data_IF_866036195206
#
_entry.id   IF_866036195206
#
_cell.length_a   1.000
_cell.length_b   1.000
_cell.length_c   1.000
_cell.angle_alpha   90.00
_cell.angle_beta   90.00
_cell.angle_gamma   90.00
#
_symmetry.space_group_name_H-M   'P 1'
#
loop_
_entity.id
_entity.type
_entity.pdbx_description
1 polymer ?
#
# COMPACT_ATOMS: atom_id res chain seq x y z
N UNK A 1 0.80 36.82 16.41
CA UNK A 1 1.57 36.24 15.10
C UNK A 1 2.00 34.60 16.07
N UNK A 2 1.04 33.22 15.54
CA UNK A 2 1.75 32.36 15.74
C UNK A 2 2.37 31.93 14.79
N UNK A 3 3.28 31.51 15.34
CA UNK A 3 5.19 30.81 14.42
C UNK A 3 4.01 29.94 13.66
N UNK A 4 4.67 29.96 12.24
CA UNK A 4 3.85 28.91 11.35
C UNK A 4 4.77 27.53 11.72
N UNK A 5 4.12 26.54 12.21
CA UNK A 5 4.69 25.39 12.44
C UNK A 5 5.53 25.12 11.42
N UNK A 6 7.04 24.35 11.79
CA UNK A 6 7.79 23.96 10.66
C UNK A 6 7.13 22.75 9.95
N UNK A 7 7.44 22.87 8.68
CA UNK A 7 7.08 21.57 8.09
C UNK A 7 7.23 20.16 7.92
N UNK A 8 8.54 19.86 8.60
CA UNK A 8 8.99 18.44 9.24
C UNK A 8 7.88 18.40 10.14
N UNK A 9 7.20 19.29 11.48
CA UNK A 9 6.47 19.06 12.42
C UNK A 9 5.28 18.97 12.09
N UNK A 10 4.58 19.36 10.98
CA UNK A 10 3.32 19.34 10.52
C UNK A 10 3.29 17.57 9.55
N UNK A 11 4.64 17.48 9.31
CA UNK A 11 4.82 15.88 8.60
C UNK A 11 4.73 14.65 9.62
N UNK A 12 5.40 15.71 10.93
CA UNK A 12 5.38 14.46 12.14
C UNK A 12 4.16 14.36 12.37
N UNK A 13 3.17 15.03 12.61
CA UNK A 13 1.94 15.22 13.19
C UNK A 13 0.81 14.62 12.62
N UNK A 14 0.83 14.52 10.89
CA UNK A 14 0.33 13.63 9.64
C UNK A 14 0.59 12.31 10.39
N UNK A 15 2.10 12.09 10.27
CA UNK A 15 2.29 10.47 9.95
C UNK A 15 1.77 9.95 11.26
N UNK A 16 2.31 10.46 12.52
CA UNK A 16 1.32 10.23 13.06
C UNK A 16 0.16 10.20 13.72
N UNK A 17 -0.79 10.70 13.40
CA UNK A 17 -2.47 10.68 12.91
C UNK A 17 -2.38 9.37 12.52
N UNK A 18 -1.67 9.14 11.35
CA UNK A 18 -2.22 7.93 10.95
C UNK A 18 -1.54 6.57 10.99
N UNK A 19 -0.50 6.68 11.74
CA UNK A 19 0.22 4.79 12.60
C UNK A 19 -1.04 5.25 14.07
N UNK A 20 -1.36 6.02 14.79
CA UNK A 20 -2.10 5.87 15.92
C UNK A 20 -3.30 5.51 14.94
N UNK A 21 -3.81 5.37 14.05
CA UNK A 21 -5.24 4.60 13.76
C UNK A 21 -5.27 2.76 14.78
N UNK A 22 -6.64 3.14 14.79
CA UNK A 22 -6.57 1.59 15.34
C UNK A 22 -6.54 0.37 14.56
N UNK A 23 -7.39 0.30 13.04
CA UNK A 23 -6.84 -0.20 11.83
C UNK A 23 -5.34 -0.68 11.75
N UNK A 24 -4.65 0.65 12.19
CA UNK A 24 -3.08 0.89 11.61
C UNK A 24 -2.47 0.02 13.34
N UNK A 25 -2.58 0.28 13.95
CA UNK A 25 -2.21 -0.59 15.09
C UNK A 25 -2.74 -2.12 15.07
N UNK A 26 -3.48 -2.22 14.47
CA UNK A 26 -4.17 -3.99 14.60
C UNK A 26 -4.04 -4.53 13.87
N UNK A 27 -3.63 -4.05 12.31
CA UNK A 27 -3.47 -4.68 11.78
C UNK A 27 -2.57 -4.42 10.30
N UNK A 28 -1.85 -3.58 10.94
CA UNK A 28 -0.57 -2.69 10.12
C UNK A 28 -1.18 -2.13 8.71
N UNK A 29 -2.36 -1.97 8.23
CA UNK A 29 -2.83 -1.31 6.97
C UNK A 29 -3.24 -0.20 6.77
N UNK A 30 -3.09 0.98 6.06
CA UNK A 30 -4.01 2.35 6.74
C UNK A 30 -5.52 2.17 5.57
N UNK A 31 -6.60 2.69 6.20
CA UNK A 31 -7.55 3.12 5.40
C UNK A 31 -7.90 4.26 5.08
N UNK A 32 -8.50 4.11 3.75
CA UNK A 32 -9.07 5.54 3.52
C UNK A 32 -9.22 6.24 4.64
N UNK A 33 -8.95 7.54 4.86
CA UNK A 33 -9.60 8.80 5.67
C UNK A 33 -10.63 9.24 4.85
N UNK A 34 -11.72 8.57 5.13
CA UNK A 34 -12.82 9.26 4.63
C UNK A 34 -12.95 10.57 5.14
N UNK A 35 -12.96 11.63 4.26
CA UNK A 35 -13.20 12.97 4.37
C UNK A 35 -14.63 13.20 4.95
N UNK A 36 -15.11 12.56 6.10
CA UNK A 36 -16.56 13.40 6.24
C UNK A 36 -16.16 14.17 7.44
N UNK A 37 -16.72 15.51 7.26
CA UNK A 37 -16.63 16.58 8.54
C UNK A 37 -17.15 16.25 9.75
N UNK A 38 -18.02 15.26 10.05
CA UNK A 38 -17.90 14.60 11.22
C UNK A 38 -18.03 13.76 11.71
N UNK A 39 -17.33 13.35 12.50
CA UNK A 39 -16.63 12.15 13.04
C UNK A 39 -17.62 10.71 13.65
N UNK A 40 -19.04 11.26 14.60
CA UNK A 40 -19.73 10.32 14.64
C UNK A 40 -20.75 9.74 13.39
N UNK A 41 -20.24 10.34 12.25
CA UNK A 41 -20.52 9.60 10.98
C UNK A 41 -19.41 8.41 10.42
N UNK A 42 -18.40 8.43 11.04
CA UNK A 42 -17.57 7.28 10.75
C UNK A 42 -17.99 5.90 10.84
N UNK A 43 -18.50 5.41 11.64
CA UNK A 43 -18.69 4.13 12.00
C UNK A 43 -20.35 3.34 10.82
N UNK A 44 -20.97 4.52 10.85
CA UNK A 44 -21.81 4.05 9.57
C UNK A 44 -21.56 4.13 8.51
N UNK A 45 -20.68 4.75 8.04
CA UNK A 45 -19.72 4.48 6.61
C UNK A 45 -18.94 3.33 6.18
N UNK A 46 -17.97 3.29 7.71
CA UNK A 46 -17.36 1.61 7.85
C UNK A 46 -18.53 0.58 7.31
N UNK A 47 -19.57 0.98 8.49
CA UNK A 47 -20.24 -0.15 7.89
C UNK A 47 -21.36 -0.59 6.78
N UNK A 48 -21.00 0.62 6.02
CA UNK A 48 -21.42 0.74 4.22
C UNK A 48 -20.79 0.71 3.23
N UNK A 49 -19.53 1.11 3.33
CA UNK A 49 -18.32 0.83 2.37
C UNK A 49 -18.26 -0.97 2.30
N UNK A 50 -18.23 -1.46 1.25
CA UNK A 50 -17.75 -2.61 0.87
C UNK A 50 -16.09 -3.34 1.08
N UNK A 51 -15.06 -1.76 0.44
CA UNK A 51 -13.60 -1.96 1.02
C UNK A 51 -13.25 -0.63 2.30
N UNK A 52 -12.23 -1.39 2.77
CA UNK A 52 -11.53 -1.28 4.11
C UNK A 52 -10.52 -0.58 3.32
N UNK A 53 -9.25 -1.10 2.82
CA UNK A 53 -8.23 -0.55 2.27
C UNK A 53 -8.22 -0.40 0.67
N UNK A 54 -7.36 -0.16 0.61
CA UNK A 54 -6.60 0.39 -1.08
C UNK A 54 -4.83 0.56 -0.63
N UNK A 55 -4.18 -0.72 -1.71
CA UNK A 55 -3.20 -1.01 -1.64
C UNK A 55 -2.27 0.51 -2.03
N UNK A 56 -2.96 0.81 -3.45
CA UNK A 56 -2.64 2.51 -3.91
C UNK A 56 -3.40 3.60 -3.97
N UNK A 57 -2.29 4.41 -3.87
CA UNK A 57 -2.59 5.50 -3.00
C UNK A 57 -2.07 5.88 -1.29
N UNK A 58 -3.00 5.16 -0.74
CA UNK A 58 -3.26 5.25 0.74
C UNK A 58 -2.53 4.89 1.23
N UNK A 59 -1.62 3.48 1.26
CA UNK A 59 -0.87 3.08 1.93
C UNK A 59 0.55 3.47 1.30
N UNK A 60 0.79 3.37 -0.26
CA UNK A 60 1.89 3.44 -0.78
C UNK A 60 2.74 5.00 -0.61
N UNK A 61 2.29 6.11 -0.93
CA UNK A 61 2.36 7.43 -0.36
C UNK A 61 3.06 7.81 0.87
N UNK A 62 2.23 7.03 1.39
CA UNK A 62 2.32 7.45 3.42
C UNK A 62 3.83 6.74 3.67
N UNK A 63 3.98 5.24 3.27
CA UNK A 63 5.06 4.81 3.35
C UNK A 63 6.52 5.61 2.84
N UNK A 64 6.18 6.17 1.66
CA UNK A 64 7.04 7.13 1.11
C UNK A 64 7.41 8.23 1.94
N UNK A 65 6.38 8.43 2.61
CA UNK A 65 6.07 9.46 3.41
C UNK A 65 7.28 9.25 5.12
N UNK A 66 6.72 8.02 5.18
CA UNK A 66 7.17 7.29 6.76
C UNK A 66 8.88 6.78 6.74
N UNK A 67 9.03 6.38 5.29
CA UNK A 67 10.45 6.29 4.96
C UNK A 67 11.33 7.84 5.23
N UNK A 68 10.67 8.45 4.56
CA UNK A 68 11.56 10.03 4.64
C UNK A 68 11.52 11.19 5.49
N UNK A 69 10.49 10.71 6.39
CA UNK A 69 10.40 11.25 7.89
C UNK A 69 11.48 10.37 9.13
N UNK A 70 11.85 8.85 8.38
CA UNK A 70 13.00 8.08 9.22
C UNK A 70 14.29 8.35 8.60
N UNK A 71 14.45 8.77 7.89
CA UNK A 71 15.55 9.50 7.30
C UNK A 71 15.82 11.09 8.09
N UNK A 72 14.68 11.63 7.62
CA UNK A 72 15.24 13.22 7.76
C UNK A 72 15.26 13.55 9.50
N UNK A 73 14.38 12.40 10.37
CA UNK A 73 14.72 12.74 11.83
C UNK A 73 15.41 11.70 12.57
N UNK A 74 15.99 10.52 11.68
CA UNK A 74 16.50 9.35 12.66
C UNK A 74 15.45 8.97 13.87
N UNK A 75 14.57 9.24 13.72
CA UNK A 75 13.27 8.39 14.69
C UNK A 75 12.96 7.19 14.66
N UNK A 76 13.66 6.08 14.98
CA UNK A 76 13.24 4.84 14.88
C UNK A 76 11.27 4.31 14.54
N UNK A 77 10.94 5.11 15.45
CA UNK A 77 9.18 4.66 15.14
C UNK A 77 8.30 4.66 13.79
N UNK A 78 9.27 5.73 12.62
CA UNK A 78 8.91 5.26 11.52
C UNK A 78 9.39 4.63 10.56
N UNK A 79 10.27 3.65 10.75
CA UNK A 79 10.83 2.62 10.41
C UNK A 79 10.14 1.13 11.24
N UNK A 80 9.93 1.43 12.42
CA UNK A 80 8.81 -0.07 12.88
C UNK A 80 7.81 0.27 12.74
N UNK A 81 7.20 1.36 12.36
CA UNK A 81 5.08 1.86 11.36
C UNK A 81 5.80 1.06 10.26
N UNK A 82 6.62 1.17 9.09
CA UNK A 82 7.38 0.58 7.78
C UNK A 82 6.69 -0.80 8.10
N UNK A 83 7.76 -1.64 8.89
CA UNK A 83 7.73 -2.86 9.23
C UNK A 83 6.26 -3.30 9.62
N UNK A 84 6.14 -2.50 10.43
CA UNK A 84 4.60 -3.01 10.66
C UNK A 84 3.55 -3.14 9.56
N UNK A 85 3.58 -2.67 8.93
CA UNK A 85 3.12 -1.92 7.40
C UNK A 85 3.25 -3.51 6.87
N UNK A 86 4.44 -3.49 6.64
CA UNK A 86 5.25 -4.78 5.66
C UNK A 86 4.44 -6.70 5.62
N UNK A 87 4.29 -6.40 7.69
CA UNK A 87 3.81 -7.79 8.19
C UNK A 87 1.68 -7.14 7.44
N UNK A 88 1.23 -6.04 7.51
CA UNK A 88 0.04 -5.76 7.12
C UNK A 88 -0.10 -6.13 6.02
N UNK A 89 0.77 -6.12 5.06
CA UNK A 89 0.74 -6.14 3.23
C UNK A 89 0.83 -7.55 3.46
N UNK A 90 1.95 -8.35 4.05
CA UNK A 90 1.79 -9.96 3.89
C UNK A 90 0.50 -10.19 4.41
N UNK A 91 0.12 -10.21 5.69
CA UNK A 91 -0.74 -10.87 5.94
C UNK A 91 -2.59 -10.69 5.67
N UNK A 92 -2.63 -9.36 4.56
CA UNK A 92 -4.14 -9.01 3.91
C UNK A 92 -3.96 -8.48 2.71
N UNK A 93 -3.01 -8.16 1.80
CA UNK A 93 -3.10 -7.73 0.52
C UNK A 93 -2.31 -8.45 -0.28
N UNK A 94 -1.45 -9.87 0.13
CA UNK A 94 -0.61 -10.46 -0.82
C UNK A 94 -1.02 -12.42 -0.56
N UNK A 95 -1.02 -13.08 -1.68
CA UNK A 95 -1.48 -13.85 -1.38
C UNK A 95 -0.60 -14.90 -2.80
N UNK A 96 -0.02 -16.23 -2.59
CA UNK A 96 0.48 -17.08 -3.59
C UNK A 96 1.09 -16.23 -4.66
N UNK A 97 2.23 -15.40 -4.46
CA UNK A 97 2.61 -14.30 -5.31
C UNK A 97 1.95 -13.04 -5.97
N UNK A 98 0.56 -13.13 -5.61
CA UNK A 98 -0.24 -11.88 -6.25
C UNK A 98 -0.76 -11.13 -5.10
N UNK A 99 -0.58 -9.80 -5.48
CA UNK A 99 -1.00 -8.75 -4.61
C UNK A 99 -2.09 -8.53 -5.00
N UNK A 100 -3.20 -8.20 -3.88
CA UNK A 100 -4.44 -7.91 -4.26
C UNK A 100 -4.75 -5.34 -4.11
N UNK A 101 -5.54 -5.62 -5.07
CA UNK A 101 -5.55 -4.38 -5.01
C UNK A 101 -6.31 -3.34 -3.91
N UNK A 102 -7.47 -4.55 -3.11
CA UNK A 102 -7.84 -4.11 -2.16
C UNK A 102 -8.64 -4.60 -1.28
N UNK A 103 -8.67 -4.26 0.44
CA UNK A 103 -9.23 -5.37 0.79
C UNK A 103 -10.36 -5.12 1.26
N UNK A 104 -11.34 -6.04 1.53
CA UNK A 104 -12.60 -5.71 2.34
C UNK A 104 -12.97 -5.90 3.45
N UNK A 105 -14.44 -5.76 4.35
CA UNK A 105 -14.35 -5.14 5.60
C UNK A 105 -13.80 -5.72 6.65
N UNK A 106 -13.12 -7.22 6.21
CA UNK A 106 -13.19 -8.87 7.07
C UNK A 106 -11.42 -8.69 6.52
N UNK A 107 -11.06 -7.36 6.16
CA UNK A 107 -9.58 -7.52 5.61
C UNK A 107 -9.37 -8.49 4.51
N UNK A 108 -9.86 -8.97 4.07
CA UNK A 108 -9.67 -10.11 3.20
C UNK A 108 -9.34 -9.35 1.57
N UNK A 109 -8.18 -9.66 1.29
CA UNK A 109 -7.65 -9.02 -0.33
C UNK A 109 -8.42 -9.97 -1.15
N UNK A 110 -8.45 -8.81 -2.18
CA UNK A 110 -9.13 -9.15 -3.68
C UNK A 110 -8.63 -8.52 -5.22
N UNK A 111 -8.91 -8.77 -6.31
CA UNK A 111 -8.67 -7.96 -7.41
C UNK A 111 -7.19 -7.64 -7.15
N UNK A 112 -6.59 -9.40 -7.61
CA UNK A 112 -5.08 -9.26 -8.47
C UNK A 112 -5.00 -8.59 -9.60
N UNK A 113 -4.28 -7.74 -9.54
CA UNK A 113 -4.18 -6.87 -10.78
C UNK A 113 -2.75 -6.60 -11.48
N UNK A 114 -2.06 -6.60 -12.51
CA UNK A 114 -1.25 -6.42 -13.22
C UNK A 114 -0.62 -4.60 -12.56
N UNK A 115 -1.26 -3.50 -12.03
CA UNK A 115 -1.25 -2.42 -11.34
C UNK A 115 -0.96 -2.55 -10.10
N UNK A 116 -1.55 -3.19 -9.57
CA UNK A 116 -0.94 -3.42 -7.62
C UNK A 116 -0.02 -4.63 -7.40
N UNK A 117 1.04 -5.72 -8.74
CA UNK A 117 1.72 -6.25 -8.60
C UNK A 117 2.67 -5.10 -8.82
N UNK A 118 2.63 -4.18 -10.05
CA UNK A 118 3.64 -3.04 -9.82
C UNK A 118 3.93 -2.47 -9.27
N UNK A 119 2.84 -1.61 -8.45
CA UNK A 119 2.47 -1.02 -7.36
C UNK A 119 3.43 -1.40 -6.09
N UNK A 120 2.83 -3.00 -5.75
CA UNK A 120 4.30 -3.59 -5.38
C UNK A 120 5.07 -3.85 -4.96
N UNK A 121 5.90 -4.50 -6.61
CA UNK A 121 7.29 -4.41 -6.59
C UNK A 121 7.98 -2.90 -6.77
N UNK A 122 7.61 -1.74 -7.21
CA UNK A 122 8.34 -0.59 -6.64
C UNK A 122 8.08 -0.42 -5.10
N UNK A 123 7.79 -0.29 -4.82
CA UNK A 123 6.91 -0.36 -3.26
C UNK A 123 8.36 -1.03 -2.53
N UNK A 124 8.33 -2.39 -2.58
CA UNK A 124 8.85 -3.86 -1.81
C UNK A 124 10.54 -3.63 -2.42
N UNK A 125 10.94 -3.40 -3.51
CA UNK A 125 11.97 -2.77 -4.07
C UNK A 125 12.79 -1.28 -2.81
N UNK A 126 11.48 -0.75 -3.25
CA UNK A 126 12.39 0.79 -1.99
C UNK A 126 12.08 0.54 -0.62
N UNK A 127 11.25 -0.16 -0.09
CA UNK A 127 11.49 -0.97 1.26
C UNK A 127 13.00 -1.68 1.11
N UNK A 128 13.44 -2.80 0.30
CA UNK A 128 14.90 -3.19 0.71
C UNK A 128 15.50 -2.62 0.45
N UNK A 129 15.65 -1.33 -0.10
CA UNK A 129 16.62 -0.70 -0.65
C UNK A 129 16.84 0.26 0.62
N UNK A 130 15.82 0.45 1.53
CA UNK A 130 15.54 1.10 2.73
C UNK A 130 16.63 0.50 3.94
N UNK A 131 16.49 -0.90 3.53
CA UNK A 131 16.98 -1.73 4.56
C UNK A 131 15.70 -1.90 5.51
N UNK A 132 14.80 -2.28 5.26
CA UNK A 132 13.33 -3.03 5.83
C UNK A 132 13.01 -3.80 5.49
N UNK A 133 12.33 -4.94 6.99
CA UNK A 133 11.89 -6.28 6.50
C UNK A 133 13.39 -7.32 6.19
N UNK A 134 14.25 -6.72 6.73
CA UNK A 134 15.48 -7.47 6.57
C UNK A 134 15.74 -8.47 5.29
N UNK A 135 15.50 -7.60 4.15
CA UNK A 135 15.66 -8.70 3.02
C UNK A 135 14.64 -9.65 2.68
N UNK A 136 13.33 -9.58 3.07
CA UNK A 136 11.82 -10.35 3.03
C UNK A 136 11.06 -9.52 2.14
N UNK A 137 11.30 -8.35 1.81
CA UNK A 137 10.60 -6.82 0.65
C UNK A 137 11.43 -7.80 -0.21
N UNK A 138 12.50 -7.85 -0.47
CA UNK A 138 13.14 -8.25 -1.99
C UNK A 138 12.80 -10.21 -2.20
N UNK A 139 12.46 -10.79 -1.33
CA UNK A 139 12.02 -11.89 -1.69
C UNK A 139 10.77 -12.20 -2.42
N UNK A 140 9.57 -10.95 -1.69
CA UNK A 140 8.09 -11.20 -2.04
C UNK A 140 8.16 -10.41 -3.43
N UNK A 141 9.52 -9.38 -3.20
CA UNK A 141 9.10 -8.50 -4.66
C UNK A 141 9.59 -9.50 -6.08
N UNK A 142 10.36 -10.73 -6.03
CA UNK A 142 11.17 -11.93 -6.26
C UNK A 142 9.51 -12.89 -6.39
N UNK A 143 9.36 -13.17 -5.80
CA UNK A 143 7.78 -14.07 -5.89
C UNK A 143 6.90 -13.48 -6.45
N UNK A 144 6.37 -12.04 -6.74
CA UNK A 144 5.87 -11.62 -7.41
C UNK A 144 6.20 -11.80 -8.69
N UNK A 145 7.14 -11.15 -9.48
CA UNK A 145 7.54 -11.08 -10.25
C UNK A 145 8.27 -12.69 -10.97
N UNK A 146 8.40 -13.13 -10.06
CA UNK A 146 8.21 -14.75 -10.91
C UNK A 146 6.52 -15.49 -11.56
N UNK A 147 5.50 -15.15 -10.37
CA UNK A 147 4.37 -15.36 -10.59
C UNK A 147 4.07 -14.86 -11.87
N UNK A 148 4.23 -13.38 -11.96
CA UNK A 148 3.61 -12.55 -12.99
C UNK A 148 4.42 -12.90 -14.49
N UNK A 149 5.63 -13.00 -14.13
CA UNK A 149 6.18 -13.85 -15.82
C UNK A 149 5.72 -14.77 -16.08
N UNK A 150 5.21 -15.68 -15.13
CA UNK A 150 4.49 -17.08 -15.86
C UNK A 150 3.43 -16.68 -16.31
N UNK A 151 2.62 -15.53 -16.13
CA UNK A 151 1.16 -15.14 -16.47
C UNK A 151 1.42 -14.57 -18.22
N UNK A 152 2.87 -13.99 -18.49
CA UNK A 152 2.91 -13.34 -19.49
C UNK A 152 2.43 -14.37 -20.61
N UNK A 153 1.62 -13.41 -21.55
CA UNK A 153 1.07 -14.01 -22.81
C UNK A 153 2.50 -14.36 -24.51
N UNK A 154 1.93 -15.10 -24.97
CA UNK A 154 3.30 -15.26 -26.32
C UNK A 154 3.59 -14.19 -27.16
N UNK A 155 2.83 -13.00 -26.86
CA UNK A 155 2.92 -11.59 -27.67
C UNK A 155 4.17 -10.92 -26.72
N UNK A 156 4.78 -11.15 -25.49
CA UNK A 156 5.33 -10.77 -24.63
C UNK A 156 4.72 -9.74 -23.68
N UNK A 157 3.23 -9.35 -23.81
CA UNK A 157 2.62 -8.52 -23.14
C UNK A 157 2.30 -9.28 -21.75
N UNK A 158 1.02 -8.16 -20.70
CA UNK A 158 1.06 -8.92 -19.72
C UNK A 158 -0.70 -8.97 -19.64
N UNK A 159 -1.30 -9.83 -19.09
CA UNK A 159 -3.16 -9.70 -18.97
C UNK A 159 -2.81 -8.56 -17.56
N UNK A 160 -4.08 -7.42 -17.24
CA UNK A 160 -4.44 -7.02 -16.49
C UNK A 160 -5.08 -7.69 -15.22
N UNK A 161 -5.22 -8.94 -15.53
CA UNK A 161 -5.67 -9.90 -13.82
C UNK A 161 -5.41 -11.31 -14.56
N UNK A 162 -4.72 -11.98 -13.90
CA UNK A 162 -4.43 -13.30 -13.41
C UNK A 162 -5.86 -14.46 -14.38
N UNK A 163 -5.57 -14.85 -15.34
CA UNK A 163 -5.99 -15.65 -16.28
C UNK A 163 -7.37 -14.93 -17.51
N UNK A 164 -7.43 -13.23 -17.39
CA UNK A 164 -7.67 -12.64 -18.55
C UNK A 164 -7.38 -13.14 -19.92
N UNK A 165 -8.28 -13.35 -20.98
CA UNK A 165 -8.15 -14.10 -22.09
C UNK A 165 -7.77 -12.65 -23.33
N UNK A 166 -8.15 -11.64 -22.39
CA UNK A 166 -8.24 -10.68 -23.45
C UNK A 166 -7.94 -9.18 -22.72
N UNK A 167 -6.84 -8.08 -23.15
CA UNK A 167 -6.74 -6.81 -22.83
C UNK A 167 -7.06 -5.58 -23.99
N UNK A 168 -7.88 -4.54 -23.54
CA UNK A 168 -8.28 -4.10 -24.31
C UNK A 168 -6.87 -2.72 -24.27
N UNK A 169 -6.16 -2.83 -25.21
CA UNK A 169 -5.20 -1.58 -25.71
C UNK A 169 -5.60 -0.38 -25.13
N UNK A 170 -4.95 -0.16 -24.05
CA UNK A 170 -5.06 0.71 -22.90
C UNK A 170 -5.76 2.19 -23.84
N UNK A 171 -6.80 2.80 -23.83
CA UNK A 171 -7.32 4.11 -24.08
C UNK A 171 -6.34 4.98 -24.50
N UNK A 172 -5.33 5.11 -24.18
CA UNK A 172 -4.04 6.19 -24.64
C UNK A 172 -3.06 5.15 -25.24
N UNK A 173 -3.26 4.41 -26.07
CA UNK A 173 -2.58 4.65 -27.79
C UNK A 173 -3.10 5.17 -28.56
N UNK A 174 -2.79 6.70 -28.30
CA UNK A 174 -2.76 7.50 -29.24
C UNK A 174 -1.78 7.09 -30.70
N UNK A 175 -2.80 6.75 -31.46
CA UNK A 175 -2.70 6.00 -32.91
C UNK A 175 -2.83 7.57 -34.01
#
# INVERSE_FOLDING_TARGET
MTKEPEPLDWARDLARAWVETETFQEAGVFEPRHSVRLPVLQPFRRRASTMRARLFKDNTNLLWGLLTLADATGETRWRDAVDRWLEGFVRHFYGAGLPFSFLDRDLNGYEPTLKAAFSALDLLTDLHDAGVGEGRALDLARETAAVWLDLQWPSGLFPAAPGAEYDHLDANVDL
#
